data_IF_306787486002
#
_entry.id   IF_306787486002
#
_cell.length_a   1.000
_cell.length_b   1.000
_cell.length_c   1.000
_cell.angle_alpha   90.00
_cell.angle_beta   90.00
_cell.angle_gamma   90.00
#
_symmetry.space_group_name_H-M   'P 1'
#
loop_
_entity.id
_entity.type
_entity.pdbx_description
1 polymer ?
#
# COMPACT_ATOMS: atom_id res chain seq x y z
N UNK A 1 8.77 -4.75 -0.21
CA UNK A 1 9.09 -3.15 0.64
C UNK A 1 9.08 -1.80 -0.26
N UNK A 2 9.99 -1.90 -1.55
CA UNK A 2 9.80 -1.12 -2.98
C UNK A 2 8.16 -0.83 -2.93
N UNK A 3 7.76 -1.23 -3.61
CA UNK A 3 6.53 -0.96 -3.90
C UNK A 3 5.66 -0.14 -3.07
N UNK A 4 5.66 -0.37 -1.77
CA UNK A 4 5.06 0.52 -0.79
C UNK A 4 5.44 2.09 -0.60
N UNK A 5 6.94 2.11 -0.61
CA UNK A 5 7.73 3.27 -0.57
C UNK A 5 7.65 4.13 -2.49
N UNK A 6 7.81 3.30 -3.07
CA UNK A 6 7.89 3.84 -4.73
C UNK A 6 6.30 4.33 -4.90
N UNK A 7 5.26 3.69 -4.65
CA UNK A 7 4.00 4.63 -4.54
C UNK A 7 3.73 6.19 -3.60
N UNK A 8 4.69 6.01 -3.25
CA UNK A 8 4.64 7.23 -2.25
C UNK A 8 5.78 8.61 -2.71
N UNK A 9 6.12 7.87 -3.49
CA UNK A 9 7.10 9.06 -4.43
C UNK A 9 8.43 8.75 -4.47
N UNK A 10 9.35 7.95 -3.66
CA UNK A 10 10.76 7.53 -2.61
C UNK A 10 11.56 6.62 -4.02
N UNK A 11 11.81 7.23 -4.74
CA UNK A 11 12.34 6.42 -5.44
C UNK A 11 13.50 5.53 -5.14
N UNK A 12 12.94 4.28 -6.10
CA UNK A 12 14.21 2.63 -5.49
C UNK A 12 14.29 2.34 -7.19
N UNK A 13 15.21 1.64 -7.29
CA UNK A 13 15.82 1.02 -8.24
C UNK A 13 14.77 0.52 -8.98
N UNK A 14 14.68 0.05 -10.28
CA UNK A 14 13.66 -0.63 -10.82
C UNK A 14 14.07 -2.06 -11.19
N UNK A 15 13.26 -3.12 -10.68
CA UNK A 15 13.67 -4.56 -10.62
C UNK A 15 12.47 -5.31 -10.78
N UNK A 16 12.37 -6.47 -11.18
CA UNK A 16 12.12 -7.76 -11.93
C UNK A 16 12.23 -8.99 -10.58
N UNK A 17 11.00 -9.55 -9.81
CA UNK A 17 11.26 -10.60 -9.32
C UNK A 17 10.86 -11.67 -10.14
N UNK A 18 11.87 -12.69 -10.01
CA UNK A 18 11.84 -13.95 -10.88
C UNK A 18 11.57 -14.93 -10.21
N UNK A 19 10.84 -15.59 -10.70
CA UNK A 19 10.13 -17.56 -10.29
C UNK A 19 11.31 -18.82 -11.20
N UNK A 20 11.73 -18.26 -12.25
CA UNK A 20 12.00 -18.86 -13.48
C UNK A 20 13.08 -18.77 -14.07
N UNK A 21 13.84 -19.26 -15.07
CA UNK A 21 14.59 -18.73 -15.63
C UNK A 21 13.44 -18.13 -17.19
N UNK A 22 12.69 -19.16 -17.47
CA UNK A 22 11.67 -18.48 -18.60
C UNK A 22 11.58 -17.47 -19.54
N UNK A 23 11.99 -17.14 -19.98
CA UNK A 23 11.84 -15.95 -20.60
C UNK A 23 12.73 -14.46 -19.92
N UNK A 24 13.91 -14.29 -19.38
CA UNK A 24 14.33 -14.20 -18.64
C UNK A 24 14.78 -12.51 -19.54
N UNK A 25 15.42 -12.77 -20.67
CA UNK A 25 15.50 -11.06 -21.43
C UNK A 25 14.60 -10.77 -21.31
N UNK A 26 13.25 -11.35 -21.90
CA UNK A 26 12.47 -10.71 -22.12
C UNK A 26 11.64 -9.71 -21.10
N UNK A 27 11.74 -10.54 -19.49
CA UNK A 27 11.49 -9.98 -18.42
C UNK A 27 12.04 -8.87 -18.24
N UNK A 28 13.37 -8.93 -17.96
CA UNK A 28 14.65 -8.05 -17.80
C UNK A 28 14.75 -6.85 -18.27
N UNK A 29 14.06 -6.82 -20.41
CA UNK A 29 14.79 -5.64 -21.22
C UNK A 29 14.43 -4.59 -21.09
N UNK A 30 14.07 -3.88 -19.44
CA UNK A 30 13.59 -2.75 -19.21
C UNK A 30 14.80 -2.16 -18.59
N UNK A 31 15.27 -3.11 -17.49
CA UNK A 31 16.18 -2.99 -16.53
C UNK A 31 17.44 -1.90 -17.30
N UNK A 32 18.38 -1.04 -17.05
CA UNK A 32 19.62 -0.62 -16.93
C UNK A 32 20.68 -1.36 -16.63
N UNK A 33 21.41 -2.14 -16.99
CA UNK A 33 22.76 -2.85 -17.12
C UNK A 33 23.60 -1.32 -15.88
N UNK A 34 25.06 -1.87 -15.32
CA UNK A 34 24.55 -3.16 -14.44
C UNK A 34 23.19 -3.31 -13.37
N UNK A 35 23.27 -4.47 -12.95
CA UNK A 35 21.97 -5.14 -12.09
C UNK A 35 22.69 -6.17 -11.12
N UNK A 36 21.82 -5.58 -10.39
CA UNK A 36 21.94 -7.01 -8.83
C UNK A 36 21.39 -7.75 -8.45
N UNK A 37 21.74 -8.97 -8.59
CA UNK A 37 20.83 -10.47 -8.21
C UNK A 37 20.83 -10.12 -6.69
N UNK A 38 19.63 -10.69 -6.51
CA UNK A 38 19.32 -10.67 -4.57
C UNK A 38 18.28 -11.50 -3.97
N UNK A 39 18.46 -11.64 -2.53
CA UNK A 39 17.48 -12.50 -2.31
C UNK A 39 16.14 -11.35 -1.97
N UNK A 40 14.80 -11.86 -2.15
CA UNK A 40 14.07 -11.12 -1.51
C UNK A 40 13.19 -10.88 -0.38
N UNK A 41 13.49 -11.47 0.77
CA UNK A 41 13.95 -11.51 2.17
C UNK A 41 15.40 -11.56 2.69
N UNK A 42 16.30 -10.81 2.09
CA UNK A 42 17.97 -10.74 2.79
C UNK A 42 18.09 -10.09 4.18
N UNK A 43 18.80 -10.42 4.96
CA UNK A 43 19.30 -10.17 6.20
C UNK A 43 21.05 -9.94 6.19
N UNK A 44 21.63 -8.66 6.47
CA UNK A 44 23.08 -8.97 6.84
C UNK A 44 24.00 -9.29 5.53
N UNK A 45 23.42 -9.00 4.40
CA UNK A 45 24.22 -9.36 3.55
C UNK A 45 24.31 -10.94 2.62
N UNK A 46 23.89 -11.52 3.60
CA UNK A 46 23.78 -12.82 3.28
C UNK A 46 23.25 -13.23 2.02
N UNK A 47 24.32 -14.18 1.12
CA UNK A 47 23.78 -14.27 0.19
C UNK A 47 24.40 -13.56 -0.85
N UNK A 48 24.82 -12.45 -0.76
CA UNK A 48 25.25 -11.22 -1.05
C UNK A 48 26.54 -11.13 -1.96
N UNK A 49 27.55 -11.32 -2.70
CA UNK A 49 28.47 -11.40 -3.09
C UNK A 49 29.20 -10.42 -4.13
N UNK A 50 29.98 -10.35 -4.29
CA UNK A 50 30.83 -9.52 -5.46
C UNK A 50 30.04 -9.79 -6.60
N UNK A 51 29.89 -10.74 -6.56
CA UNK A 51 29.66 -11.72 -8.72
C UNK A 51 28.09 -11.80 -8.39
N UNK A 52 27.19 -10.68 -7.32
CA UNK A 52 26.21 -10.64 -7.18
C UNK A 52 25.68 -9.76 -8.40
N UNK A 53 26.40 -8.28 -8.73
CA UNK A 53 26.38 -7.39 -9.73
C UNK A 53 26.32 -8.22 -10.95
N UNK A 54 25.87 -7.88 -11.86
CA UNK A 54 25.92 -8.73 -13.41
C UNK A 54 26.12 -6.75 -13.96
N UNK A 55 27.14 -7.37 -15.04
CA UNK A 55 27.20 -5.87 -15.82
C UNK A 55 26.67 -6.61 -17.49
N UNK A 56 26.59 -8.24 -17.04
CA UNK A 56 26.02 -8.32 -18.58
C UNK A 56 24.79 -9.65 -18.57
N UNK A 57 24.18 -9.60 -19.49
CA UNK A 57 23.04 -10.72 -20.03
C UNK A 57 23.41 -12.24 -19.68
N UNK A 58 24.49 -12.51 -19.77
CA UNK A 58 24.85 -13.61 -19.78
C UNK A 58 25.42 -13.98 -18.44
N UNK A 59 26.58 -13.22 -17.49
CA UNK A 59 26.87 -12.94 -16.35
C UNK A 59 25.05 -13.09 -15.26
N UNK A 60 23.93 -12.01 -15.61
CA UNK A 60 22.79 -12.26 -15.31
C UNK A 60 22.09 -13.63 -15.25
N UNK A 61 22.06 -14.34 -16.40
CA UNK A 61 21.65 -16.01 -17.12
C UNK A 61 22.35 -16.62 -15.99
N UNK A 62 23.72 -16.70 -15.47
CA UNK A 62 24.33 -17.55 -14.62
C UNK A 62 23.96 -17.00 -13.31
N UNK A 63 23.67 -16.08 -13.19
CA UNK A 63 23.71 -15.62 -11.37
C UNK A 63 22.36 -15.92 -11.19
N UNK A 64 21.34 -15.76 -11.77
CA UNK A 64 19.75 -16.11 -11.61
C UNK A 64 19.55 -17.64 -11.84
N UNK A 65 20.10 -18.14 -12.60
CA UNK A 65 19.91 -19.81 -12.32
C UNK A 65 20.80 -20.27 -11.21
N UNK A 66 21.47 -19.97 -10.55
CA UNK A 66 22.02 -20.13 -9.48
C UNK A 66 21.01 -19.82 -7.96
N UNK A 67 21.04 -18.45 -8.04
CA UNK A 67 19.60 -18.16 -7.40
C UNK A 67 18.51 -18.60 -7.00
N UNK A 68 17.82 -19.16 -8.18
CA UNK A 68 16.67 -20.19 -8.08
C UNK A 68 16.75 -21.46 -7.60
N UNK A 69 18.39 -21.90 -8.18
CA UNK A 69 18.06 -23.09 -7.76
C UNK A 69 18.19 -23.74 -5.53
N UNK A 70 18.88 -22.09 -5.23
CA UNK A 70 19.51 -22.01 -3.94
C UNK A 70 18.07 -21.84 -2.70
N UNK A 71 17.34 -20.51 -3.80
CA UNK A 71 16.18 -19.74 -2.77
C UNK A 71 14.64 -19.75 -3.40
N UNK A 72 14.58 -20.40 -4.96
CA UNK A 72 13.46 -20.62 -5.69
C UNK A 72 13.05 -19.39 -6.07
N UNK A 73 13.40 -17.90 -5.41
CA UNK A 73 13.26 -16.45 -6.28
C UNK A 73 14.75 -16.02 -6.32
N UNK A 74 14.45 -15.17 -7.32
CA UNK A 74 15.71 -14.11 -7.61
C UNK A 74 15.16 -12.16 -8.13
N UNK A 75 15.90 -11.57 -6.91
CA UNK A 75 15.06 -10.00 -7.56
C UNK A 75 16.00 -9.65 -7.83
N UNK A 76 16.05 -9.60 -9.33
CA UNK A 76 17.21 -8.76 -9.99
C UNK A 76 16.92 -7.01 -10.18
N UNK A 77 17.49 -6.05 -9.78
CA UNK A 77 17.50 -4.58 -9.35
C UNK A 77 18.20 -4.04 -10.69
N UNK A 78 18.13 -2.95 -10.61
CA UNK A 78 19.36 -1.96 -11.86
C UNK A 78 20.00 -1.39 -10.73
N UNK A 79 21.47 -1.61 -10.61
CA UNK A 79 22.41 -1.55 -9.29
C UNK A 79 22.83 -0.07 -9.89
N UNK A 80 22.12 0.89 -8.81
CA UNK A 80 22.69 2.16 -8.78
C UNK A 80 24.00 2.60 -8.36
N UNK A 81 25.16 2.43 -9.58
CA UNK A 81 26.34 3.62 -9.43
C UNK A 81 26.26 4.71 -8.32
N UNK A 82 27.53 5.13 -7.73
CA UNK A 82 27.90 5.91 -6.41
C UNK A 82 27.78 5.36 -5.13
N UNK A 83 27.37 6.73 -4.45
CA UNK A 83 28.01 6.38 -2.78
C UNK A 83 27.03 5.72 -2.24
N UNK A 84 27.38 5.25 -1.05
CA UNK A 84 26.49 4.06 -0.24
C UNK A 84 26.39 4.37 0.98
N UNK A 85 25.28 4.69 1.81
CA UNK A 85 24.88 4.67 3.31
C UNK A 85 23.65 4.57 3.80
N UNK A 86 23.90 4.96 5.16
CA UNK A 86 22.81 4.46 5.88
C UNK A 86 22.55 5.43 6.72
N UNK A 87 20.94 5.63 7.25
CA UNK A 87 20.33 6.59 8.10
C UNK A 87 19.15 5.71 9.01
N UNK A 88 19.30 5.64 10.12
CA UNK A 88 18.64 5.50 11.46
C UNK A 88 17.26 6.43 11.52
N UNK A 89 15.95 6.08 11.68
CA UNK A 89 14.96 6.66 12.14
C UNK A 89 14.22 5.74 12.40
N UNK A 90 13.63 6.18 14.00
CA UNK A 90 12.41 5.84 15.07
C UNK A 90 11.19 6.77 15.25
N UNK A 91 10.34 6.34 15.69
CA UNK A 91 9.06 7.22 16.05
C UNK A 91 9.21 7.92 16.91
N UNK A 92 8.93 9.13 17.24
CA UNK A 92 9.38 10.52 17.81
C UNK A 92 8.11 11.24 17.59
N UNK A 93 7.49 11.62 19.05
CA UNK A 93 6.57 12.40 18.45
C UNK A 93 6.63 14.17 18.57
N UNK A 94 7.99 14.50 19.11
CA UNK A 94 9.00 15.53 19.30
C UNK A 94 9.39 16.08 18.25
N UNK A 95 9.62 14.89 17.39
CA UNK A 95 9.95 15.44 16.08
C UNK A 95 9.30 15.47 14.76
N UNK A 96 9.16 16.62 14.05
CA UNK A 96 8.75 16.45 12.45
C UNK A 96 8.19 15.23 11.86
N UNK A 97 7.03 15.87 11.78
CA UNK A 97 5.88 14.64 11.06
C UNK A 97 5.67 13.39 12.21
N UNK A 98 6.37 13.34 13.57
CA UNK A 98 6.48 11.97 14.21
C UNK A 98 7.54 11.45 14.11
N UNK A 99 8.88 11.01 13.34
CA UNK A 99 9.64 10.52 12.93
C UNK A 99 10.45 11.61 13.29
N UNK A 100 11.95 10.94 14.23
CA UNK A 100 13.05 11.25 14.05
C UNK A 100 14.12 10.47 12.90
N UNK A 101 14.82 11.70 12.50
CA UNK A 101 15.85 10.62 11.27
C UNK A 101 17.02 11.02 11.84
N UNK A 102 17.99 10.27 12.30
CA UNK A 102 19.37 10.71 12.57
C UNK A 102 20.29 11.27 11.55
N UNK A 103 21.48 11.71 11.50
CA UNK A 103 22.20 12.47 10.71
C UNK A 103 22.59 10.81 9.52
N UNK A 104 22.81 10.96 8.86
CA UNK A 104 23.29 10.12 7.69
C UNK A 104 24.69 10.12 8.08
N UNK A 105 25.04 8.47 7.83
CA UNK A 105 26.39 7.49 7.62
C UNK A 105 26.71 7.48 6.03
N UNK A 106 27.68 7.61 5.83
CA UNK A 106 28.00 7.03 4.21
C UNK A 106 29.39 6.39 4.57
N UNK A 107 29.49 5.03 3.43
CA UNK A 107 30.42 3.87 3.73
C UNK A 107 31.92 4.64 2.95
N UNK A 108 32.70 4.19 3.81
CA UNK A 108 34.28 4.60 3.60
C UNK A 108 35.14 2.92 3.44
N UNK A 109 34.35 2.36 3.63
CA UNK A 109 35.04 0.87 3.88
C UNK A 109 35.00 0.31 2.31
N UNK A 110 34.34 0.55 1.28
CA UNK A 110 34.38 0.32 0.01
C UNK A 110 35.46 0.94 -0.56
N UNK A 111 36.60 -0.19 -0.86
CA UNK A 111 37.94 0.42 -1.31
C UNK A 111 38.10 -0.45 -2.81
N UNK A 112 39.62 -0.50 -3.51
CA UNK A 112 39.75 -1.05 -4.33
C UNK A 112 39.06 -1.85 -5.52
N UNK A 113 38.21 -1.04 -6.01
CA UNK A 113 37.14 -1.63 -6.98
C UNK A 113 35.37 -2.57 -6.34
N UNK A 114 35.91 -2.08 -4.95
CA UNK A 114 34.70 -2.54 -4.39
C UNK A 114 33.24 -0.98 -4.54
N UNK A 115 32.22 -2.18 -5.20
CA UNK A 115 31.23 -0.99 -5.36
C UNK A 115 29.73 -0.84 -5.12
N UNK A 116 30.26 -1.86 -3.71
CA UNK A 116 29.00 -2.04 -2.76
C UNK A 116 29.55 -2.84 -1.76
N UNK A 117 28.32 -3.07 -0.26
CA UNK A 117 28.56 -3.58 0.98
C UNK A 117 27.95 -4.95 0.49
N UNK A 118 28.85 -6.04 0.39
CA UNK A 118 28.86 -7.45 0.22
C UNK A 118 29.26 -7.96 1.60
N UNK A 119 28.54 -9.09 1.44
CA UNK A 119 28.75 -10.09 3.09
C UNK A 119 30.20 -10.26 3.35
N UNK A 120 30.78 -10.63 3.01
CA UNK A 120 32.56 -10.18 2.97
C UNK A 120 33.13 -9.25 3.34
N UNK A 121 32.65 -8.25 2.91
CA UNK A 121 33.62 -7.05 3.09
C UNK A 121 32.71 -6.69 4.88
N UNK A 122 30.99 -6.39 4.37
CA UNK A 122 30.33 -5.92 5.61
C UNK A 122 30.84 -6.59 7.07
N UNK A 123 31.33 -8.09 7.30
CA UNK A 123 31.82 -8.75 8.16
C UNK A 123 33.12 -9.01 8.72
N UNK A 124 34.02 -8.42 7.71
CA UNK A 124 35.58 -7.82 7.98
C UNK A 124 35.84 -7.33 8.36
N UNK A 125 34.49 -6.17 8.13
CA UNK A 125 35.06 -4.63 8.51
C UNK A 125 34.77 -4.06 9.98
N UNK A 126 35.93 -3.54 10.72
CA UNK A 126 35.74 -3.23 11.58
C UNK A 126 35.10 -1.73 11.95
N UNK A 127 33.89 -1.21 12.61
CA UNK A 127 33.37 -0.59 12.29
C UNK A 127 33.83 1.18 13.42
N UNK A 128 35.39 1.44 12.85
CA UNK A 128 35.94 2.49 13.12
C UNK A 128 35.97 4.03 12.47
N UNK A 129 36.32 4.31 12.78
CA UNK A 129 36.38 6.30 12.03
C UNK A 129 37.15 5.94 10.50
N UNK A 130 37.78 4.64 9.72
CA UNK A 130 38.02 4.54 8.82
C UNK A 130 36.44 3.75 7.85
N UNK A 131 36.23 3.94 8.55
CA UNK A 131 34.61 2.57 8.01
C UNK A 131 33.95 3.61 7.74
N UNK A 132 33.50 4.54 8.09
CA UNK A 132 32.27 5.28 7.63
C UNK A 132 32.79 7.30 7.45
N UNK A 133 31.87 7.61 7.32
CA UNK A 133 31.64 9.47 8.13
C UNK A 133 30.36 10.28 8.13
N UNK A 134 30.01 10.49 8.59
CA UNK A 134 28.45 11.56 8.80
C UNK A 134 28.41 12.29 7.51
N UNK A 135 27.47 12.51 6.69
CA UNK A 135 27.18 13.29 5.74
C UNK A 135 26.95 14.76 6.09
N UNK A 136 27.74 15.32 5.42
CA UNK A 136 27.86 16.88 6.14
C UNK A 136 26.53 17.32 5.58
N UNK A 137 25.55 18.61 6.45
CA UNK A 137 24.21 18.81 6.22
C UNK A 137 24.52 19.90 4.83
N UNK A 138 25.12 20.29 4.39
CA UNK A 138 25.22 21.19 3.01
C UNK A 138 25.23 20.28 2.00
N UNK A 139 25.36 19.12 1.79
CA UNK A 139 25.42 17.95 0.65
C UNK A 139 24.06 17.84 -0.04
N UNK A 140 24.04 18.72 -1.44
CA UNK A 140 22.37 18.31 -2.28
C UNK A 140 21.53 17.51 -1.37
N UNK A 141 22.48 15.87 -1.27
CA UNK A 141 21.49 15.18 -1.49
C UNK A 141 20.84 14.62 0.26
N UNK A 142 21.20 15.47 1.35
CA UNK A 142 21.07 15.57 2.73
C UNK A 142 19.71 15.67 3.04
N UNK A 143 18.96 16.18 2.48
CA UNK A 143 17.27 16.51 2.94
C UNK A 143 16.51 15.34 1.73
N UNK A 144 16.83 14.81 0.78
CA UNK A 144 16.50 13.90 0.05
C UNK A 144 16.35 12.61 0.95
N UNK A 145 17.31 12.17 1.27
CA UNK A 145 17.87 11.64 2.26
C UNK A 145 16.65 11.34 3.16
N UNK A 146 16.29 12.66 3.85
CA UNK A 146 15.89 12.58 5.47
C UNK A 146 14.35 12.09 5.12
N UNK A 147 14.02 13.05 3.76
CA UNK A 147 12.70 12.45 3.01
C UNK A 147 12.42 11.17 3.11
N UNK A 148 13.68 10.22 1.95
CA UNK A 148 13.60 8.95 2.14
C UNK A 148 13.05 8.10 3.22
N UNK A 149 13.96 8.14 4.58
CA UNK A 149 13.76 7.72 5.41
C UNK A 149 12.70 8.27 6.03
N UNK A 150 12.36 9.02 6.50
CA UNK A 150 10.72 9.19 6.98
C UNK A 150 9.70 8.09 6.11
N UNK A 151 9.71 8.53 5.10
CA UNK A 151 8.53 7.82 4.32
C UNK A 151 9.18 6.61 3.98
N UNK A 152 9.98 5.94 4.10
CA UNK A 152 10.45 4.53 4.40
C UNK A 152 9.35 4.25 5.59
N UNK A 153 10.32 4.48 6.85
CA UNK A 153 9.66 4.26 8.21
C UNK A 153 8.10 4.59 8.15
N UNK A 154 7.46 5.18 7.50
CA UNK A 154 6.47 5.00 7.75
C UNK A 154 5.65 4.29 6.72
N UNK A 155 6.12 4.78 5.79
CA UNK A 155 5.10 3.64 4.69
C UNK A 155 5.60 1.74 4.86
N UNK A 156 6.56 1.76 5.30
CA UNK A 156 6.76 0.43 5.53
C UNK A 156 6.69 -0.04 7.04
N UNK A 157 7.12 0.38 7.65
CA UNK A 157 7.27 0.12 8.97
C UNK A 157 5.63 0.26 10.26
N UNK A 158 5.04 1.20 8.99
CA UNK A 158 3.63 1.79 9.79
C UNK A 158 4.39 3.06 10.79
N UNK A 159 5.53 3.74 11.07
CA UNK A 159 5.49 4.94 12.06
C UNK A 159 6.18 3.38 13.32
N UNK A 160 6.22 2.43 13.44
CA UNK A 160 6.51 1.84 14.84
C UNK A 160 7.53 1.50 14.99
N UNK A 161 8.46 1.51 15.91
CA UNK A 161 9.59 1.01 16.28
C UNK A 161 10.99 2.17 15.98
N UNK A 162 11.56 1.38 15.05
CA UNK A 162 13.09 1.82 14.35
C UNK A 162 13.35 0.92 13.83
N UNK A 163 14.22 1.62 12.62
CA UNK A 163 15.03 0.79 11.54
C UNK A 163 16.16 1.92 10.78
N UNK A 164 16.60 0.82 10.40
CA UNK A 164 17.90 1.60 9.41
C UNK A 164 17.72 1.42 8.00
N UNK A 165 17.70 2.50 7.36
CA UNK A 165 17.37 2.92 6.19
C UNK A 165 18.93 2.48 4.85
N UNK A 166 19.20 1.47 4.25
CA UNK A 166 20.31 2.13 3.15
C UNK A 166 19.65 2.27 1.75
N UNK A 167 20.86 3.43 1.51
CA UNK A 167 20.57 4.19 0.79
C UNK A 167 21.63 4.35 -0.42
N UNK A 168 21.50 4.77 -1.66
CA UNK A 168 22.36 5.10 -2.60
C UNK A 168 22.11 6.08 -3.16
N UNK A 169 23.24 7.15 -3.49
CA UNK A 169 22.94 8.42 -3.93
C UNK A 169 24.21 8.17 -5.60
N UNK A 170 23.57 8.60 -6.74
CA UNK A 170 24.06 8.71 -7.67
C UNK A 170 24.62 9.25 -8.10
N UNK A 171 25.72 9.26 -9.61
CA UNK A 171 26.81 10.51 -9.37
C UNK A 171 25.79 11.91 -10.12
N UNK A 172 24.56 11.85 -10.51
CA UNK A 172 23.69 13.16 -10.81
C UNK A 172 23.18 13.40 -9.37
N UNK A 173 23.59 13.10 -7.97
CA UNK A 173 23.01 13.59 -6.76
C UNK A 173 21.82 12.74 -6.24
N UNK A 174 20.77 12.21 -7.30
CA UNK A 174 19.32 11.24 -7.07
C UNK A 174 20.00 10.24 -5.98
N UNK A 175 19.27 10.66 -4.83
CA UNK A 175 18.78 9.05 -4.02
C UNK A 175 18.08 8.13 -3.92
N UNK A 176 18.10 7.08 -3.66
CA UNK A 176 17.73 5.62 -4.30
C UNK A 176 17.35 5.13 -3.05
N UNK A 177 16.47 4.47 -2.16
CA UNK A 177 16.41 3.82 -1.40
C UNK A 177 16.62 2.52 -1.89
N UNK A 178 17.49 1.68 -1.23
CA UNK A 178 17.64 0.51 -1.38
C UNK A 178 16.42 -0.96 -0.44
N UNK A 179 16.68 -0.41 0.93
CA UNK A 179 15.86 -1.47 1.50
C UNK A 179 16.05 -0.60 3.34
N UNK A 180 14.47 -0.94 4.34
CA UNK A 180 14.72 -0.18 5.57
C UNK A 180 15.19 -1.96 6.17
N UNK A 181 15.95 -2.26 7.53
CA UNK A 181 16.01 -2.80 8.23
C UNK A 181 15.50 -2.46 9.85
N UNK A 182 14.08 -3.68 10.00
CA UNK A 182 13.67 -3.61 11.48
C UNK A 182 14.58 -4.20 11.98
N UNK A 183 14.36 -3.37 13.50
CA UNK A 183 15.61 -4.58 14.88
C UNK A 183 17.04 -4.17 13.77
N UNK A 184 17.40 -3.31 13.23
CA UNK A 184 18.74 -3.43 12.72
C UNK A 184 19.64 -3.57 14.39
N UNK A 185 21.25 -4.12 14.51
CA UNK A 185 21.93 -3.94 15.33
C UNK A 185 22.15 -2.72 16.24
N UNK A 186 21.85 -2.51 17.68
CA UNK A 186 22.14 -1.82 18.43
C UNK A 186 22.85 -2.64 19.66
N UNK A 187 23.10 -1.56 20.51
CA UNK A 187 24.01 -1.82 21.58
C UNK A 187 25.06 -2.98 21.69
N UNK A 188 25.94 -2.60 20.81
CA UNK A 188 27.21 -3.69 20.68
C UNK A 188 28.21 -3.24 21.64
N UNK A 189 28.85 -4.12 22.22
CA UNK A 189 29.24 -3.89 23.25
C UNK A 189 30.33 -3.19 22.41
N UNK A 190 31.61 -2.23 22.97
CA UNK A 190 32.63 -1.35 22.08
C UNK A 190 33.60 -2.44 21.56
N UNK A 191 34.02 -2.96 22.26
CA UNK A 191 34.94 -4.34 22.26
C UNK A 191 34.59 -5.13 20.78
N UNK A 192 32.82 -5.60 20.64
CA UNK A 192 32.63 -5.57 19.23
C UNK A 192 32.99 -5.06 18.01
N UNK A 193 32.91 -3.46 18.33
CA UNK A 193 33.47 -2.44 17.06
C UNK A 193 32.34 -1.52 17.09
N UNK A 194 31.05 -2.26 17.57
CA UNK A 194 29.99 -1.19 17.27
C UNK A 194 28.97 -1.47 16.22
N UNK A 195 27.86 -1.28 15.72
CA UNK A 195 26.94 -0.97 14.48
C UNK A 195 26.38 0.72 14.50
N UNK A 196 26.32 0.99 13.20
CA UNK A 196 26.40 2.20 12.46
C UNK A 196 24.75 2.77 13.11
N UNK A 197 24.20 1.82 13.74
CA UNK A 197 22.60 2.78 14.52
C UNK A 197 23.57 3.12 15.63
N UNK A 198 24.50 2.50 16.52
CA UNK A 198 24.35 3.43 17.63
C UNK A 198 25.28 4.47 17.42
N UNK A 199 26.54 4.64 16.18
CA UNK A 199 27.20 5.32 15.93
C UNK A 199 26.32 6.89 15.76
N UNK A 200 24.86 6.63 15.09
CA UNK A 200 24.24 7.87 15.00
C UNK A 200 23.49 8.09 15.78
N UNK A 201 23.18 7.42 17.13
CA UNK A 201 22.50 8.22 18.21
C UNK A 201 23.85 8.47 18.88
N UNK A 202 25.11 8.02 19.29
CA UNK A 202 25.49 8.72 20.24
C UNK A 202 26.31 10.13 19.54
N UNK A 203 26.45 10.02 17.49
CA UNK A 203 26.89 11.34 17.69
C UNK A 203 25.32 12.52 17.03
N UNK A 204 24.56 12.07 17.65
CA UNK A 204 23.42 12.98 18.09
C UNK A 204 23.24 13.78 19.12
N UNK A 205 23.86 15.53 19.58
CA UNK A 205 23.90 15.95 20.48
C UNK A 205 22.31 15.98 21.42
N UNK A 206 21.03 15.60 21.11
CA UNK A 206 20.06 15.39 21.68
C UNK A 206 19.54 14.04 21.93
N UNK A 207 20.33 12.97 21.39
CA UNK A 207 20.01 11.56 21.79
C UNK A 207 21.11 10.84 22.17
N UNK A 208 20.62 9.85 23.47
CA UNK A 208 21.71 8.67 24.12
C UNK A 208 20.97 7.56 23.70
N UNK A 209 21.52 6.44 24.01
CA UNK A 209 20.73 5.01 24.06
C UNK A 209 19.96 4.76 25.23
N UNK A 210 20.03 5.56 25.96
CA UNK A 210 18.75 5.19 27.54
C UNK A 210 17.35 5.98 27.05
N UNK A 211 17.70 7.39 26.36
CA UNK A 211 16.73 8.15 25.49
C UNK A 211 15.94 7.11 24.77
N UNK A 212 16.70 6.51 23.43
CA UNK A 212 16.26 6.05 22.57
C UNK A 212 15.26 4.51 23.38
N UNK A 213 15.85 3.60 24.44
CA UNK A 213 15.00 3.03 24.42
C UNK A 213 13.69 3.48 25.36
N UNK A 214 14.14 4.58 26.40
CA UNK A 214 12.83 4.97 26.60
C UNK A 214 12.25 5.38 26.13
N UNK A 215 12.19 6.08 25.24
CA UNK A 215 11.24 6.48 23.63
C UNK A 215 10.56 4.99 23.23
N UNK A 216 11.57 3.95 22.66
CA UNK A 216 10.70 3.15 22.18
C UNK A 216 10.05 1.97 23.19
N UNK A 217 10.21 1.86 24.45
CA UNK A 217 9.80 1.22 25.54
C UNK A 217 8.07 2.21 25.51
N UNK A 218 7.89 3.39 25.76
CA UNK A 218 6.91 4.35 26.37
C UNK A 218 6.01 4.14 24.71
N UNK A 219 6.58 4.20 23.62
CA UNK A 219 5.91 3.96 22.38
C UNK A 219 5.28 2.69 22.54
N UNK A 220 6.07 1.76 22.59
CA UNK A 220 5.44 0.25 22.60
C UNK A 220 4.10 0.34 23.53
N UNK A 221 4.46 0.66 24.97
CA UNK A 221 3.24 0.53 25.77
C UNK A 221 2.13 1.27 25.11
N UNK A 222 2.10 2.68 24.70
CA UNK A 222 1.06 3.41 24.38
C UNK A 222 0.59 2.73 22.97
N UNK A 223 1.39 1.92 22.42
CA UNK A 223 0.40 1.19 20.93
C UNK A 223 0.05 0.25 21.78
N UNK A 224 0.73 -0.78 22.43
CA UNK A 224 -0.69 -1.92 22.98
C UNK A 224 -1.15 -1.73 23.48
N UNK A 225 -1.52 -0.26 24.67
CA UNK A 225 -2.94 0.12 25.16
C UNK A 225 -3.86 0.23 23.74
N UNK A 226 -3.81 0.69 22.38
CA UNK A 226 -4.16 1.52 21.54
C UNK A 226 -4.55 0.14 20.12
N UNK A 227 -3.65 -0.71 20.19
CA UNK A 227 -4.31 -2.07 19.96
C UNK A 227 -4.94 -2.77 20.49
N UNK A 228 -5.26 -2.27 22.34
CA UNK A 228 -6.61 -3.10 22.72
C UNK A 228 -7.74 -2.87 22.27
N UNK A 229 -8.20 -4.14 22.03
CA UNK A 229 -9.74 -3.90 21.78
C UNK A 229 -10.42 -3.29 22.20
N UNK A 230 -11.07 -2.21 21.66
CA UNK A 230 -12.58 -1.49 22.36
C UNK A 230 -13.18 -2.52 22.85
N UNK A 231 -13.98 -3.70 22.77
CA UNK A 231 -14.94 -4.58 22.85
C UNK A 231 -14.06 -5.40 23.70
N UNK A 232 -15.28 -6.65 24.20
CA UNK A 232 -14.78 -7.71 24.71
C UNK A 232 -15.43 -8.91 24.48
N UNK A 233 -15.12 -10.37 24.29
CA UNK A 233 -15.98 -11.18 24.23
C UNK A 233 -17.24 -11.84 25.58
N UNK A 234 -18.13 -11.94 25.81
CA UNK A 234 -18.91 -12.40 27.01
C UNK A 234 -20.13 -13.21 26.65
N UNK A 235 -20.38 -13.67 27.54
CA UNK A 235 -21.43 -14.70 27.00
C UNK A 235 -22.55 -14.85 28.44
N UNK A 236 -23.99 -15.17 28.47
CA UNK A 236 -24.81 -14.97 29.37
C UNK A 236 -24.57 -16.93 30.20
N UNK A 237 -25.65 -16.54 30.97
CA UNK A 237 -25.01 -18.15 32.04
C UNK A 237 -25.70 -19.27 31.08
N UNK A 238 -26.23 -18.77 29.82
CA UNK A 238 -26.74 -20.43 29.02
C UNK A 238 -25.53 -20.41 27.89
N UNK A 239 -24.62 -19.75 27.88
CA UNK A 239 -23.77 -19.96 27.55
C UNK A 239 -23.38 -18.92 25.74
N UNK A 240 -24.28 -18.52 25.64
CA UNK A 240 -24.47 -17.16 24.26
C UNK A 240 -23.57 -16.81 24.41
N UNK A 241 -22.58 -16.46 23.69
CA UNK A 241 -21.59 -15.22 23.24
C UNK A 241 -22.29 -13.95 23.01
N UNK A 242 -21.71 -13.05 23.78
CA UNK A 242 -21.89 -11.67 22.71
C UNK A 242 -20.19 -10.75 23.08
N UNK A 243 -20.89 -9.74 22.33
CA UNK A 243 -19.80 -9.12 22.24
C UNK A 243 -19.85 -7.51 22.95
N UNK A 244 -19.48 -6.71 24.39
CA UNK A 244 -19.09 -5.90 24.78
C UNK A 244 -18.31 -4.54 24.86
N UNK A 245 -19.09 -3.79 24.61
CA UNK A 245 -17.92 -2.44 24.44
C UNK A 245 -16.97 -2.66 25.97
N UNK A 246 -15.44 -2.43 25.92
CA UNK A 246 -14.58 -2.20 26.82
C UNK A 246 -14.20 -0.95 27.18
N UNK A 247 -14.88 0.10 26.38
CA UNK A 247 -14.43 1.79 26.24
C UNK A 247 -15.66 2.09 25.64
N UNK A 248 -15.85 3.41 25.79
CA UNK A 248 -17.18 4.27 25.30
C UNK A 248 -16.62 4.47 23.70
N UNK A 249 -17.32 4.49 23.04
CA UNK A 249 -17.90 4.71 21.36
C UNK A 249 -18.70 5.64 20.98
N UNK A 250 -17.89 6.41 20.54
CA UNK A 250 -18.83 7.65 19.82
C UNK A 250 -19.77 7.30 18.76
N UNK A 251 -21.15 8.32 18.59
CA UNK A 251 -21.56 7.66 17.52
C UNK A 251 -21.23 8.03 16.47
N UNK A 252 -21.50 7.41 15.27
CA UNK A 252 -20.91 7.95 13.84
C UNK A 252 -19.38 6.87 13.99
N UNK A 253 -19.24 6.21 14.57
CA UNK A 253 -17.80 5.48 14.80
C UNK A 253 -18.01 4.50 13.76
N UNK A 254 -16.97 4.56 12.75
CA UNK A 254 -16.98 3.62 11.89
C UNK A 254 -16.19 2.34 12.88
N UNK A 255 -16.93 1.09 13.18
CA UNK A 255 -16.42 -0.23 13.81
C UNK A 255 -16.39 -1.34 12.69
N UNK A 256 -15.13 -2.35 13.34
CA UNK A 256 -14.82 -3.24 12.72
C UNK A 256 -14.21 -3.51 10.99
N UNK A 257 -14.29 -1.98 10.61
CA UNK A 257 -13.89 -1.87 9.29
C UNK A 257 -12.60 -2.51 9.09
N UNK A 258 -12.62 -3.69 8.18
CA UNK A 258 -11.23 -4.08 6.96
C UNK A 258 -11.81 -3.97 5.87
N UNK A 259 -10.89 -3.50 4.94
CA UNK A 259 -10.65 -3.05 3.44
C UNK A 259 -9.93 -4.07 2.61
N UNK A 260 -9.36 -4.84 3.82
CA UNK A 260 -8.61 -5.98 2.92
C UNK A 260 -8.43 -7.41 3.14
N UNK A 261 -9.38 -7.65 3.81
CA UNK A 261 -10.36 -9.07 4.21
C UNK A 261 -11.33 -9.68 3.83
N UNK A 262 -12.02 -10.23 2.78
CA UNK A 262 -13.40 -10.73 3.39
C UNK A 262 -13.79 -11.13 4.75
N UNK A 263 -15.44 -10.84 5.24
CA UNK A 263 -15.67 -10.58 6.34
C UNK A 263 -16.23 -11.84 6.64
N UNK A 264 -16.50 -13.03 6.41
CA UNK A 264 -17.10 -13.86 6.61
C UNK A 264 -18.54 -13.87 8.01
N UNK A 265 -19.66 -13.64 7.11
CA UNK A 265 -20.69 -13.15 8.36
C UNK A 265 -21.42 -14.84 8.69
N UNK A 266 -21.58 -15.70 9.71
CA UNK A 266 -21.75 -16.45 9.99
C UNK A 266 -22.78 -16.77 10.93
N UNK A 267 -24.15 -16.52 9.92
CA UNK A 267 -25.26 -16.61 10.87
C UNK A 267 -25.32 -18.44 10.91
N UNK A 268 -25.13 -18.12 12.58
CA UNK A 268 -25.00 -19.97 13.00
C UNK A 268 -26.95 -20.04 13.54
N UNK A 269 -27.91 -20.65 12.85
CA UNK A 269 -28.70 -21.30 13.62
C UNK A 269 -28.09 -22.07 14.62
N UNK A 270 -27.96 -21.86 15.69
CA UNK A 270 -27.25 -22.81 16.38
C UNK A 270 -28.16 -24.43 17.04
N UNK A 271 -27.86 -24.99 15.64
CA UNK A 271 -28.35 -26.66 15.52
C UNK A 271 -27.73 -26.74 16.69
N UNK A 272 -28.69 -27.34 17.93
CA UNK A 272 -28.24 -28.37 18.89
C UNK A 272 -28.58 -29.29 18.10
N UNK A 273 -28.17 -30.75 18.13
CA UNK A 273 -28.89 -31.87 17.45
C UNK A 273 -30.11 -32.07 18.52
N UNK A 274 -31.08 -32.08 17.97
CA UNK A 274 -32.33 -32.19 18.61
C UNK A 274 -33.64 -30.86 19.38
N UNK A 275 -33.09 -30.01 18.76
CA UNK A 275 -34.33 -28.95 19.16
C UNK A 275 -34.69 -28.56 17.71
N UNK A 276 -36.57 -28.30 18.00
CA UNK A 276 -37.23 -28.01 16.55
C UNK A 276 -36.83 -26.94 16.23
N UNK A 277 -36.51 -25.57 17.22
CA UNK A 277 -36.40 -24.14 16.74
C UNK A 277 -35.19 -23.90 16.99
N UNK A 278 -34.40 -23.06 16.00
CA UNK A 278 -33.08 -22.65 15.97
C UNK A 278 -33.19 -21.23 16.51
N UNK A 279 -32.20 -21.26 17.85
CA UNK A 279 -31.88 -19.71 17.72
C UNK A 279 -31.16 -18.75 16.92
N UNK A 280 -31.20 -17.75 16.37
CA UNK A 280 -30.02 -17.38 15.19
C UNK A 280 -28.98 -16.68 16.20
N UNK A 281 -27.68 -17.13 16.27
CA UNK A 281 -26.82 -16.35 16.30
C UNK A 281 -26.33 -15.85 15.27
N UNK A 282 -25.53 -14.73 15.26
CA UNK A 282 -24.75 -14.07 14.40
C UNK A 282 -23.05 -14.08 14.68
N UNK A 283 -21.95 -14.89 14.00
CA UNK A 283 -21.31 -14.93 14.37
C UNK A 283 -20.33 -14.02 13.23
N UNK A 284 -20.05 -12.76 13.77
CA UNK A 284 -19.09 -12.09 12.57
C UNK A 284 -17.69 -12.59 12.52
N UNK A 285 -17.06 -13.06 11.55
CA UNK A 285 -15.54 -13.48 11.92
C UNK A 285 -14.95 -12.88 11.29
N UNK A 286 -13.96 -12.25 11.97
CA UNK A 286 -12.76 -11.23 11.10
C UNK A 286 -11.65 -11.60 10.76
N UNK A 287 -10.90 -11.24 9.57
CA UNK A 287 -9.53 -12.00 9.45
C UNK A 287 -9.19 -13.50 9.14
N UNK A 288 -7.93 -13.45 8.90
CA UNK A 288 -7.15 -14.86 9.16
C UNK A 288 -7.02 -15.63 10.70
N UNK A 289 -7.72 -15.10 11.47
CA UNK A 289 -6.90 -15.09 12.75
C UNK A 289 -7.90 -15.74 13.83
N UNK A 290 -8.40 -16.22 14.73
CA UNK A 290 -9.41 -17.08 15.32
C UNK A 290 -9.85 -15.79 16.88
N UNK A 291 -8.43 -14.90 17.02
CA UNK A 291 -8.73 -14.39 18.31
C UNK A 291 -9.68 -12.78 17.66
N UNK A 292 -9.61 -12.60 16.52
CA UNK A 292 -10.64 -11.78 15.84
C UNK A 292 -12.18 -12.06 15.50
N UNK A 293 -12.71 -12.72 15.84
CA UNK A 293 -13.99 -13.32 15.71
C UNK A 293 -14.61 -12.24 16.91
N UNK A 294 -16.18 -12.23 16.71
CA UNK A 294 -17.12 -11.33 17.53
C UNK A 294 -18.54 -11.86 17.29
N UNK A 295 -19.07 -11.75 18.55
CA UNK A 295 -19.94 -12.55 18.26
C UNK A 295 -20.98 -11.27 18.48
N UNK A 296 -22.38 -10.90 17.79
CA UNK A 296 -22.90 -9.69 17.36
C UNK A 296 -24.48 -10.07 17.81
N UNK A 297 -24.95 -9.51 18.57
CA UNK A 297 -26.34 -10.39 18.73
C UNK A 297 -27.13 -9.25 18.22
N UNK A 298 -28.90 -9.70 18.03
CA UNK A 298 -29.35 -9.12 17.19
C UNK A 298 -30.52 -7.90 18.46
N UNK A 299 -30.85 -6.72 18.00
CA UNK A 299 -31.28 -6.31 18.82
C UNK A 299 -32.54 -4.83 17.93
N UNK A 300 -34.00 -5.30 18.66
CA UNK A 300 -34.64 -4.60 17.56
C UNK A 300 -34.37 -3.04 18.26
N UNK A 301 -33.43 -1.96 18.93
CA UNK A 301 -33.30 -1.09 19.20
C UNK A 301 -31.42 -0.59 19.01
N UNK A 302 -31.22 -1.26 17.92
CA UNK A 302 -29.73 -1.67 17.89
C UNK A 302 -28.97 -0.50 17.97
N UNK A 303 -27.57 -0.54 18.85
CA UNK A 303 -26.75 0.56 18.90
C UNK A 303 -25.81 0.99 17.69
N UNK A 304 -25.83 -0.09 16.61
CA UNK A 304 -24.62 -0.08 15.18
C UNK A 304 -25.68 -0.71 14.33
N UNK A 305 -25.33 -0.06 13.39
CA UNK A 305 -26.23 -0.61 11.71
C UNK A 305 -24.77 -0.50 10.76
N UNK A 306 -24.81 -1.04 9.35
CA UNK A 306 -23.80 -0.92 8.49
C UNK A 306 -24.36 0.55 7.75
N UNK A 307 -22.72 0.49 7.29
CA UNK A 307 -22.78 1.92 6.39
C UNK A 307 -23.25 1.79 5.26
N UNK A 308 -24.27 2.77 5.19
CA UNK A 308 -24.88 2.83 3.45
C UNK A 308 -23.97 2.45 2.31
N UNK A 309 -24.29 2.12 1.66
CA UNK A 309 -22.86 1.85 0.69
C UNK A 309 -21.82 1.05 0.14
N UNK A 310 -22.23 -0.49 -0.39
CA UNK A 310 -21.50 -1.60 -0.66
C UNK A 310 -20.03 -1.86 0.16
N UNK A 311 -20.55 -1.40 1.67
CA UNK A 311 -19.16 -1.89 2.45
C UNK A 311 -20.34 -2.69 3.73
N UNK A 312 -19.71 -4.03 4.20
CA UNK A 312 -19.98 -4.78 5.36
C UNK A 312 -18.98 -3.75 6.68
N UNK A 313 -19.36 -2.68 6.71
CA UNK A 313 -18.80 -1.74 7.72
C UNK A 313 -19.63 -0.83 8.70
N UNK A 314 -19.52 -1.77 9.75
CA UNK A 314 -20.21 -1.36 11.12
C UNK A 314 -20.42 -0.01 11.39
N UNK A 315 -21.24 0.41 11.98
CA UNK A 315 -21.09 2.30 12.67
C UNK A 315 -21.96 2.33 13.62
N UNK A 316 -21.39 3.15 14.67
CA UNK A 316 -22.51 3.08 15.88
C UNK A 316 -23.29 4.49 15.85
N UNK A 317 -24.52 3.87 15.69
CA UNK A 317 -25.98 5.02 15.31
C UNK A 317 -25.98 5.68 17.03
N UNK A 318 -25.73 5.35 17.77
CA UNK A 318 -25.39 6.49 18.91
C UNK A 318 -24.34 6.07 20.20
N UNK A 319 -23.78 6.73 21.10
CA UNK A 319 -22.94 6.96 21.99
C UNK A 319 -23.39 5.40 22.52
N UNK A 320 -22.13 4.27 22.76
CA UNK A 320 -22.54 3.05 23.23
C UNK A 320 -21.54 3.30 24.15
N UNK A 321 -21.87 2.79 25.60
CA UNK A 321 -21.03 2.95 26.86
C UNK A 321 -20.28 1.61 26.86
N UNK A 322 -19.50 1.82 27.84
CA UNK A 322 -18.71 0.73 28.70
C UNK A 322 -19.70 0.00 29.21
N UNK A 323 -19.04 -1.25 28.65
CA UNK A 323 -20.26 -2.81 29.58
C UNK A 323 -21.58 -3.29 28.30
N UNK A 324 -22.01 -2.28 27.41
CA UNK A 324 -22.87 -2.26 26.90
C UNK A 324 -22.74 -3.38 25.58
N UNK A 325 -23.48 -4.03 25.79
CA UNK A 325 -23.60 -4.73 24.64
C UNK A 325 -23.66 -4.17 22.95
N UNK A 326 -22.77 -4.98 22.22
CA UNK A 326 -23.05 -4.42 20.83
C UNK A 326 -24.02 -5.34 20.13
N UNK A 327 -24.63 -4.52 19.71
CA UNK A 327 -26.01 -5.05 19.08
C UNK A 327 -26.49 -4.35 17.37
N UNK A 328 -26.72 -5.68 16.28
CA UNK A 328 -27.46 -5.01 14.94
C UNK A 328 -28.79 -5.41 14.88
N UNK A 329 -29.54 -4.69 14.04
CA UNK A 329 -30.37 -5.51 13.29
C UNK A 329 -30.11 -6.51 12.52
N UNK A 330 -30.65 -7.13 12.66
CA UNK A 330 -30.55 -8.82 11.55
C UNK A 330 -31.17 -8.64 10.57
N UNK A 331 -32.63 -7.83 10.44
CA UNK A 331 -32.96 -7.39 9.03
C UNK A 331 -32.12 -6.67 8.04
N UNK A 332 -31.32 -6.55 8.57
CA UNK A 332 -30.26 -5.56 7.42
C UNK A 332 -29.27 -6.49 6.68
N UNK A 333 -29.07 -7.34 7.80
CA UNK A 333 -27.58 -8.13 7.55
C UNK A 333 -27.94 -9.17 6.31
N UNK A 334 -29.53 -9.61 6.14
CA UNK A 334 -29.61 -10.75 5.29
C UNK A 334 -30.52 -9.92 4.19
N UNK A 335 -30.59 -10.85 3.09
CA UNK A 335 -31.30 -10.48 1.90
C UNK A 335 -32.70 -11.10 2.33
N UNK A 336 -33.75 -10.89 1.08
CA UNK A 336 -34.97 -10.74 1.00
C UNK A 336 -35.27 -12.72 1.25
N UNK A 337 -34.27 -13.39 0.95
CA UNK A 337 -34.37 -14.86 0.97
C UNK A 337 -34.27 -15.49 2.72
N UNK A 338 -33.98 -14.39 3.38
CA UNK A 338 -33.76 -14.74 4.49
C UNK A 338 -35.69 -15.02 5.40
N UNK A 339 -35.33 -16.61 5.72
CA UNK A 339 -36.83 -16.71 6.39
C UNK A 339 -37.31 -15.80 8.09
N UNK A 340 -38.41 -15.86 8.05
CA UNK A 340 -38.52 -14.81 9.44
C UNK A 340 -38.19 -15.87 10.55
N UNK A 341 -37.75 -14.99 11.53
CA UNK A 341 -37.76 -15.96 12.84
C UNK A 341 -38.30 -14.87 13.99
N UNK A 342 -38.37 -15.82 15.00
CA UNK A 342 -38.91 -15.16 16.46
C UNK A 342 -38.05 -14.57 17.15
N UNK A 343 -38.14 -13.35 17.77
CA UNK A 343 -37.27 -11.98 18.48
C UNK A 343 -37.14 -11.81 19.90
N UNK A 344 -35.87 -12.79 20.65
CA UNK A 344 -36.42 -12.49 21.70
C UNK A 344 -35.58 -11.37 22.59
N UNK A 345 -35.10 -10.58 21.88
CA UNK A 345 -33.98 -9.63 22.30
C UNK A 345 -34.25 -8.33 23.14
N UNK A 346 -35.22 -8.89 23.70
CA UNK A 346 -35.74 -7.79 25.03
C UNK A 346 -35.74 -6.21 25.43
N UNK A 347 -35.74 -5.50 24.11
CA UNK A 347 -36.54 -4.37 24.21
C UNK A 347 -37.78 -3.57 24.36
N UNK A 348 -37.72 -2.33 24.71
CA UNK A 348 -39.16 -2.31 24.78
C UNK A 348 -40.12 -2.35 23.40
N UNK A 349 -39.42 -2.12 22.38
CA UNK A 349 -39.97 -1.87 21.00
C UNK A 349 -39.79 -3.12 20.42
N UNK A 350 -39.95 -4.61 21.02
CA UNK A 350 -39.20 -5.53 20.65
C UNK A 350 -40.42 -5.94 19.18
N UNK A 351 -40.11 -6.39 18.12
CA UNK A 351 -40.83 -7.06 16.98
C UNK A 351 -41.57 -8.49 16.87
N UNK A 352 -41.31 -9.69 18.15
CA UNK A 352 -41.32 -10.44 18.03
C UNK A 352 -41.44 -11.09 17.01
N UNK A 353 -40.94 -10.82 16.16
CA UNK A 353 -40.60 -11.90 14.99
C UNK A 353 -40.13 -10.74 13.94
N UNK A 354 -38.47 -11.14 13.37
CA UNK A 354 -37.93 -10.22 12.53
C UNK A 354 -38.86 -10.79 11.31
N UNK A 355 -38.21 -9.79 10.19
CA UNK A 355 -38.96 -10.27 8.94
C UNK A 355 -37.47 -9.52 8.04
N UNK A 356 -37.01 -10.05 6.69
CA UNK A 356 -36.39 -9.26 5.88
C UNK A 356 -36.45 -8.07 5.98
N UNK A 357 -35.39 -7.54 5.54
CA UNK A 357 -35.67 -5.43 5.20
C UNK A 357 -35.57 -5.67 3.34
N UNK A 358 -36.30 -4.85 3.00
CA UNK A 358 -36.50 -4.25 1.48
C UNK A 358 -34.91 -4.63 1.02
N UNK A 359 -34.69 -4.67 -0.15
CA UNK A 359 -33.09 -4.34 -0.42
C UNK A 359 -33.21 -2.61 -0.67
N UNK A 360 -31.82 -2.11 -0.46
CA UNK A 360 -32.00 -0.71 -0.71
C UNK A 360 -31.82 -0.18 -1.77
N UNK A 361 -32.15 1.01 -2.18
CA UNK A 361 -32.06 1.31 -3.75
C UNK A 361 -30.64 1.20 -4.76
N UNK A 362 -29.37 1.39 -3.89
CA UNK A 362 -28.14 0.86 -4.17
C UNK A 362 -28.11 -0.25 -4.49
N UNK A 363 -28.47 -1.44 -3.86
CA UNK A 363 -28.46 -3.10 -4.37
C UNK A 363 -29.14 -3.12 -5.71
N UNK A 364 -30.71 -2.68 -5.82
CA UNK A 364 -31.06 -2.54 -6.88
C UNK A 364 -29.80 -1.75 -8.22
N UNK A 365 -29.36 -0.81 -7.86
CA UNK A 365 -28.29 -0.37 -9.20
C UNK A 365 -27.18 -1.00 -9.05
N UNK A 366 -26.71 -1.81 -8.15
CA UNK A 366 -25.35 -2.62 -8.57
C UNK A 366 -26.09 -3.85 -8.99
N UNK A 367 -27.63 -4.46 -8.97
CA UNK A 367 -27.70 -5.39 -10.01
C UNK A 367 -27.83 -4.85 -11.72
N UNK A 368 -28.40 -4.15 -11.64
CA UNK A 368 -28.57 -3.50 -13.39
C UNK A 368 -26.73 -2.85 -13.75
N UNK A 369 -26.12 -2.25 -12.64
CA UNK A 369 -24.65 -1.96 -13.07
C UNK A 369 -24.11 -3.55 -13.62
N UNK A 370 -23.90 -4.86 -12.75
CA UNK A 370 -23.55 -5.20 -12.97
C UNK A 370 -23.87 -6.12 -14.44
N UNK A 371 -25.14 -6.42 -14.56
CA UNK A 371 -25.93 -6.49 -16.00
C UNK A 371 -25.18 -6.18 -16.77
N UNK A 372 -25.45 -4.70 -17.13
CA UNK A 372 -24.95 -3.29 -18.15
C UNK A 372 -23.36 -3.66 -18.51
N UNK A 373 -22.20 -3.85 -17.06
CA UNK A 373 -21.06 -4.40 -17.07
C UNK A 373 -20.74 -5.83 -18.15
N UNK A 374 -21.63 -6.67 -17.83
CA UNK A 374 -21.61 -8.30 -18.82
C UNK A 374 -22.38 -7.80 -19.73
N UNK A 375 -22.97 -7.22 -20.38
CA UNK A 375 -23.60 -6.73 -21.84
C UNK A 375 -22.35 -6.06 -22.05
N UNK A 376 -21.74 -4.89 -21.64
CA UNK A 376 -20.56 -3.85 -22.04
C UNK A 376 -19.57 -5.42 -22.62
N UNK A 377 -19.12 -5.73 -21.43
CA UNK A 377 -17.68 -6.85 -21.62
C UNK A 377 -18.30 -8.13 -23.08
N UNK A 378 -19.26 -8.27 -23.29
CA UNK A 378 -19.66 -9.24 -24.87
C UNK A 378 -19.38 -8.25 -25.65
N UNK A 379 -20.17 -7.03 -25.86
CA UNK A 379 -20.06 -6.10 -27.39
C UNK A 379 -19.19 -6.26 -27.75
N UNK A 380 -18.10 -5.86 -26.31
CA UNK A 380 -15.92 -5.62 -26.76
C UNK A 380 -15.72 -7.13 -27.00
N UNK A 381 -16.12 -7.88 -26.34
CA UNK A 381 -14.94 -9.68 -27.18
C UNK A 381 -16.38 -9.61 -28.42
N UNK A 382 -17.18 -8.99 -28.74
CA UNK A 382 -17.93 -9.56 -30.52
C UNK A 382 -17.06 -8.44 -31.19
N UNK A 383 -16.96 -7.39 -30.84
CA UNK A 383 -16.32 -6.17 -31.84
C UNK A 383 -14.70 -6.67 -31.87
N UNK A 384 -14.29 -7.54 -31.18
CA UNK A 384 -12.55 -7.65 -30.78
C UNK A 384 -12.78 -8.89 -32.44
N UNK A 385 -13.96 -10.09 -31.94
CA UNK A 385 -13.92 -11.15 -33.01
C UNK A 385 -13.84 -10.62 -34.61
N UNK A 386 -14.67 -9.39 -34.61
CA UNK A 386 -15.29 -9.08 -35.64
C UNK A 386 -13.99 -8.12 -36.45
N UNK A 387 -13.11 -7.81 -35.78
CA UNK A 387 -11.52 -6.18 -36.28
C UNK A 387 -11.18 -7.80 -36.47
N UNK A 388 -10.85 -8.93 -35.93
CA UNK A 388 -9.89 -10.10 -36.11
C UNK A 388 -10.51 -10.64 -37.54
N UNK A 389 -11.28 -11.20 -37.80
CA UNK A 389 -12.38 -11.62 -39.03
C UNK A 389 -12.09 -10.72 -40.50
N UNK A 390 -12.13 -9.31 -39.52
CA UNK A 390 -11.90 -7.83 -40.78
C UNK A 390 -10.53 -8.13 -41.35
N UNK A 391 -9.17 -8.29 -40.43
CA UNK A 391 -7.89 -8.49 -40.26
C UNK A 391 -7.87 -9.44 -41.36
N UNK A 392 -7.92 -10.96 -41.17
CA UNK A 392 -7.91 -11.74 -42.03
C UNK A 392 -8.65 -11.90 -43.20
N UNK A 393 -9.71 -10.82 -43.41
CA UNK A 393 -10.48 -10.82 -44.97
C UNK A 393 -9.45 -9.59 -45.17
N UNK A 394 -8.98 -9.14 -45.04
CA UNK A 394 -7.87 -8.09 -45.91
C UNK A 394 -6.50 -8.41 -46.26
N UNK A 395 -6.02 -9.15 -45.25
CA UNK A 395 -4.74 -10.46 -45.58
C UNK A 395 -5.30 -11.63 -46.58
N UNK A 396 -6.41 -11.81 -46.60
CA UNK A 396 -6.89 -12.68 -48.01
C UNK A 396 -7.14 -12.10 -49.02
N UNK A 397 -7.60 -10.95 -49.04
CA UNK A 397 -7.81 -9.85 -50.18
C UNK A 397 -6.25 -9.55 -51.11
N UNK A 398 -5.73 -9.08 -49.32
CA UNK A 398 -4.30 -8.35 -49.98
C UNK A 398 -3.26 -9.69 -51.07
N UNK A 399 -3.53 -10.87 -50.16
CA UNK A 399 -2.88 -11.99 -51.16
C UNK A 399 -3.91 -12.35 -52.76
N UNK A 400 -5.13 -12.18 -52.72
CA UNK A 400 -6.08 -12.05 -54.35
C UNK A 400 -5.47 -10.80 -55.39
N UNK A 401 -5.04 -9.84 -54.69
CA UNK A 401 -4.45 -8.56 -55.75
C UNK A 401 -2.73 -8.99 -56.04
N UNK A 402 -2.51 -9.90 -56.03
CA UNK A 402 -1.01 -10.38 -56.36
C UNK A 402 -0.78 -11.19 -57.53
N UNK A 403 -1.68 -11.14 -58.41
CA UNK A 403 -1.70 -11.98 -59.70
C UNK A 403 -2.52 -11.33 -60.68
N UNK A 404 -2.52 -10.32 -60.89
CA UNK A 404 -2.73 -9.44 -62.24
C UNK A 404 -1.52 -7.95 -62.84
N UNK A 405 -0.86 -8.32 -63.36
CA UNK A 405 -0.39 -7.39 -64.09
C UNK A 405 -0.40 -6.29 -64.63
N UNK A 406 0.73 -5.76 -65.02
CA UNK A 406 0.99 -4.65 -65.93
C UNK A 406 1.45 -3.03 -65.11
N UNK A 407 2.98 -2.97 -64.87
CA UNK A 407 3.56 -1.73 -65.28
C UNK A 407 3.28 -0.87 -66.54
N UNK A 408 3.08 0.56 -66.50
CA UNK A 408 3.85 1.06 -67.09
C UNK A 408 4.02 3.15 -67.01
N UNK A 409 4.56 3.82 -66.63
CA UNK A 409 4.84 5.28 -66.90
C UNK A 409 3.86 6.28 -66.14
N UNK A 410 4.25 7.44 -65.59
CA UNK A 410 4.64 8.29 -65.12
C UNK A 410 4.75 9.45 -66.83
N UNK A 411 4.11 10.48 -66.85
CA UNK A 411 5.11 11.76 -66.59
C UNK A 411 4.14 12.96 -66.48
N UNK A 412 4.30 13.88 -65.12
CA UNK A 412 4.26 15.72 -65.22
C UNK A 412 3.72 16.19 -65.82
N UNK A 413 2.72 16.94 -65.13
CA UNK A 413 2.94 18.87 -64.94
C UNK A 413 1.90 19.08 -64.39
N UNK A 414 2.09 20.32 -63.61
CA UNK A 414 1.46 21.51 -62.89
C UNK A 414 1.73 22.76 -64.16
N UNK A 415 0.89 24.34 -63.56
CA UNK A 415 -0.08 23.86 -62.35
C UNK A 415 -1.19 25.09 -63.29
N UNK A 416 -2.32 25.45 -61.97
CA UNK A 416 -2.64 26.71 -62.15
C UNK A 416 -3.91 27.31 -63.09
N UNK A 417 -5.44 27.25 -62.33
CA UNK A 417 -6.00 28.34 -62.62
C UNK A 417 -7.30 28.52 -61.53
N UNK A 418 -7.23 29.84 -61.04
CA UNK A 418 -7.71 30.58 -60.30
C UNK A 418 -9.41 30.61 -59.80
N UNK A 419 -9.30 31.16 -58.69
CA UNK A 419 -11.17 31.70 -58.18
C UNK A 419 -12.50 31.40 -58.36
N UNK A 420 -13.07 31.82 -57.30
CA UNK A 420 -14.63 32.41 -56.74
C UNK A 420 -15.60 31.24 -56.90
N UNK A 421 -15.90 30.82 -55.68
CA UNK A 421 -16.77 31.04 -54.77
C UNK A 421 -18.40 30.95 -54.61
N UNK A 422 -18.97 30.25 -53.96
CA UNK A 422 -20.28 30.79 -53.38
C UNK A 422 -20.70 30.38 -52.64
N UNK A 423 -21.04 30.79 -51.04
CA UNK A 423 -22.15 30.53 -50.53
C UNK A 423 -22.63 29.71 -49.72
N UNK A 424 -23.08 29.70 -48.73
CA UNK A 424 -23.74 30.65 -47.57
C UNK A 424 -23.65 30.23 -46.18
N UNK A 425 -23.27 31.08 -44.94
CA UNK A 425 -24.39 31.68 -44.28
C UNK A 425 -25.52 30.73 -43.08
N UNK A 426 -25.00 30.88 -42.18
CA UNK A 426 -25.53 31.21 -40.78
C UNK A 426 -24.68 31.28 -39.77
N UNK A 427 -24.24 32.65 -38.93
CA UNK A 427 -24.77 33.51 -38.16
C UNK A 427 -25.68 32.85 -36.84
N UNK A 428 -25.05 32.68 -35.66
CA UNK A 428 -25.05 34.02 -34.42
C UNK A 428 -24.28 34.04 -33.42
N UNK A 429 -23.52 35.08 -33.40
CA UNK A 429 -22.71 35.67 -32.51
C UNK A 429 -24.11 36.43 -31.29
N UNK A 430 -23.83 36.42 -29.95
CA UNK A 430 -23.80 37.51 -29.02
C UNK A 430 -23.87 37.11 -27.87
N UNK A 431 -22.51 37.72 -27.27
CA UNK A 431 -22.43 39.13 -26.15
C UNK A 431 -23.20 38.93 -24.76
N UNK A 432 -22.34 39.21 -23.95
CA UNK A 432 -21.95 40.19 -23.44
C UNK A 432 -22.79 40.43 -22.29
N UNK A 433 -22.14 41.40 -20.79
CA UNK A 433 -20.85 41.93 -20.53
C UNK A 433 -20.58 42.55 -18.87
N UNK A 434 -19.58 42.46 -18.85
CA UNK A 434 -19.11 43.30 -17.53
C UNK A 434 -20.05 43.64 -16.37
N UNK A 435 -19.03 43.60 -14.95
CA UNK A 435 -19.12 45.10 -14.29
C UNK A 435 -18.98 43.73 -12.70
N UNK A 436 -17.22 44.42 -12.22
CA UNK A 436 -16.82 45.35 -11.70
C UNK A 436 -16.72 45.80 -10.21
N UNK A 437 -15.25 46.42 -10.05
CA UNK A 437 -15.04 47.08 -8.51
C UNK A 437 -15.15 46.18 -7.30
N UNK A 438 -14.53 45.64 -6.38
CA UNK A 438 -13.00 46.54 -6.22
C UNK A 438 -12.89 47.53 -4.68
N UNK A 439 -11.89 47.40 -4.12
CA UNK A 439 -11.64 48.19 -2.25
C UNK A 439 -11.56 46.69 -1.40
N UNK A 440 -10.60 46.51 -0.66
CA UNK A 440 -9.64 47.91 -0.24
C UNK A 440 -9.10 47.42 1.37
N UNK A 441 -7.85 47.29 1.63
CA UNK A 441 -7.48 47.60 2.93
C UNK A 441 -8.06 47.61 4.13
N UNK A 442 -7.17 46.65 5.45
CA UNK A 442 -6.45 47.47 6.53
C UNK A 442 -5.45 46.35 7.47
N UNK A 443 -4.58 46.62 7.91
CA UNK A 443 -3.63 45.95 8.73
C UNK A 443 -3.99 45.77 9.82
N UNK A 444 -3.37 45.12 10.71
CA UNK A 444 -2.78 45.71 11.91
C UNK A 444 -1.78 44.40 12.66
N UNK A 445 -0.68 44.83 12.66
CA UNK A 445 0.49 44.03 13.62
C UNK A 445 0.87 44.44 14.72
N UNK A 446 1.05 43.67 15.86
CA UNK A 446 1.87 44.18 17.39
C UNK A 446 2.48 43.18 17.28
N UNK A 447 4.02 43.75 17.81
CA UNK A 447 4.92 43.19 18.12
C UNK A 447 5.66 42.43 19.77
N UNK A 448 5.71 41.78 20.01
CA UNK A 448 6.71 41.07 21.39
C UNK A 448 6.95 42.30 22.76
N UNK A 449 6.69 41.64 23.71
CA UNK A 449 8.21 41.14 24.62
C UNK A 449 7.14 40.43 26.03
N UNK A 450 7.81 39.60 26.52
CA UNK A 450 8.32 39.17 27.94
C UNK A 450 9.04 37.85 28.07
#
# INVERSE_FOLDING_TARGET
MKLLVGAAGVNTPNFVLLESTEGLAKKCRHLRFPVIVKHLSGYASVGIHKDNRCDTLDELKVKVRAFLAEFNHALVEEFIRGREGTVLACADRGSLFGVKVFKPLMFKFLQNDDDFAYFEKKWTMECNESAYSFLPHNDPAYPHIIDTARNAFRHIMNGVGYGRVDFRIDPKGDVYFLEINPNCGMWYNEKDGGDFADVMVQGDKSWDHDRFIRNAIIRAVREQAARRPWYFISHDSKGNFSTRASKTVRAGKSLFSDAIHPIPVVAQALYKLGEEDPTVGCVILRGDRPHQAVAIRHSCEPNMQFMQGRTLTLVSKRRINVGEELTVDYATLCDENMPPFACSCGTSNCRSVIFPSAPTPRTLEGKNIRQMLREKKKAWYKEKEDREAERILKKRASKGKGNSGSSASSPSSSPSVSSTSAAGVSSNAATGVNGSSNSGSVAHGINSKK
#
